data_IF_254799040271
#
_entry.id   IF_254799040271
#
_cell.length_a   1.000
_cell.length_b   1.000
_cell.length_c   1.000
_cell.angle_alpha   90.00
_cell.angle_beta   90.00
_cell.angle_gamma   90.00
#
_symmetry.space_group_name_H-M   'P 1'
#
loop_
_entity.id
_entity.type
_entity.pdbx_description
1 polymer ?
#
# COMPACT_ATOMS: atom_id res chain seq x y z
N UNK A 1 -0.39 13.65 -6.88
CA UNK A 1 0.54 13.15 -5.49
C UNK A 1 -0.14 13.34 -3.99
N UNK A 2 -0.14 12.42 -3.23
CA UNK A 2 -0.94 11.60 -2.10
C UNK A 2 0.39 12.21 -1.50
N UNK A 3 -0.10 12.72 -0.20
CA UNK A 3 0.95 12.56 1.22
C UNK A 3 0.12 11.43 2.42
N UNK A 4 1.17 10.93 2.30
CA UNK A 4 0.91 9.20 3.05
C UNK A 4 1.59 9.52 4.17
N UNK A 5 1.06 9.58 5.36
CA UNK A 5 1.15 9.68 6.73
C UNK A 5 0.25 8.19 7.38
N UNK A 6 1.25 7.06 7.99
CA UNK A 6 1.09 5.68 8.22
C UNK A 6 -0.39 5.48 9.33
N UNK A 7 0.11 6.32 10.21
CA UNK A 7 -0.81 6.38 11.73
C UNK A 7 -2.15 6.87 11.15
N UNK A 8 -2.22 8.18 10.29
CA UNK A 8 -3.38 8.81 10.07
C UNK A 8 -4.11 7.71 8.54
N UNK A 9 -3.73 7.48 8.21
CA UNK A 9 -4.07 6.21 7.07
C UNK A 9 -4.73 5.45 8.05
N UNK A 10 -3.94 4.19 8.70
CA UNK A 10 -4.16 3.54 9.25
C UNK A 10 -5.43 3.31 10.25
N UNK A 11 -5.53 4.81 10.60
CA UNK A 11 -6.63 5.16 11.81
C UNK A 11 -7.92 5.69 10.98
N UNK A 12 -7.50 5.93 9.94
CA UNK A 12 -9.02 6.19 9.00
C UNK A 12 -10.18 5.18 8.61
N UNK A 13 -8.69 3.76 8.12
CA UNK A 13 -8.70 2.89 7.30
C UNK A 13 -9.79 1.94 8.60
N UNK A 14 -9.62 2.04 9.92
CA UNK A 14 -9.57 1.51 11.01
C UNK A 14 -11.48 1.50 11.38
N UNK A 15 -11.42 2.89 11.21
CA UNK A 15 -12.70 3.34 11.69
C UNK A 15 -13.85 3.44 10.41
N UNK A 16 -13.00 2.89 9.09
CA UNK A 16 -13.82 2.99 7.84
C UNK A 16 -14.54 2.23 7.55
N UNK A 17 -16.17 2.11 6.72
CA UNK A 17 -16.97 1.32 6.77
C UNK A 17 -16.14 -0.41 5.84
N UNK A 18 -15.47 -0.11 5.64
CA UNK A 18 -14.87 -1.38 4.57
C UNK A 18 -13.98 -2.34 5.85
N UNK A 19 -13.52 -2.10 7.06
CA UNK A 19 -13.43 -3.16 8.29
C UNK A 19 -14.56 -3.28 9.22
N UNK A 20 -15.06 -4.52 9.11
CA UNK A 20 -16.36 -5.06 9.91
C UNK A 20 -15.85 -4.53 11.35
N UNK A 21 -16.65 -4.71 12.27
CA UNK A 21 -16.21 -4.86 13.89
C UNK A 21 -16.05 -5.65 14.11
N UNK A 22 -15.87 -6.43 13.88
CA UNK A 22 -14.88 -8.09 14.51
C UNK A 22 -13.74 -7.61 13.97
N UNK A 23 -13.16 -7.23 12.45
CA UNK A 23 -11.99 -7.11 11.80
C UNK A 23 -11.36 -6.05 12.99
N UNK A 24 -11.45 -5.12 13.35
CA UNK A 24 -11.36 -4.00 13.67
C UNK A 24 -10.33 -4.57 15.34
N UNK A 25 -10.68 -5.62 15.84
CA UNK A 25 -9.75 -5.95 16.84
C UNK A 25 -8.76 -6.74 16.84
N UNK A 26 -8.26 -7.22 15.46
CA UNK A 26 -7.63 -7.92 14.83
C UNK A 26 -6.91 -6.79 13.69
N UNK A 27 -7.14 -6.05 13.42
CA UNK A 27 -7.02 -5.03 12.46
C UNK A 27 -5.54 -4.96 12.15
N UNK A 28 -5.06 -3.64 13.02
CA UNK A 28 -3.79 -3.22 13.89
C UNK A 28 -2.37 -4.34 13.64
N UNK A 29 -3.12 -5.34 14.51
CA UNK A 29 -1.90 -6.85 14.53
C UNK A 29 -1.51 -7.28 13.20
N UNK A 30 -2.95 -7.63 12.07
CA UNK A 30 -2.58 -7.88 11.21
C UNK A 30 -1.59 -7.04 9.57
N UNK A 31 -2.28 -5.60 10.04
CA UNK A 31 -0.97 -4.63 9.11
C UNK A 31 0.07 -4.78 9.88
N UNK A 32 0.28 -4.85 11.09
CA UNK A 32 1.47 -4.56 11.73
C UNK A 32 2.72 -5.93 11.10
N UNK A 33 1.59 -7.42 11.32
CA UNK A 33 2.44 -7.91 10.95
C UNK A 33 2.46 -8.08 8.79
N UNK A 34 1.68 -7.68 8.53
CA UNK A 34 1.69 -7.42 6.79
C UNK A 34 3.29 -6.86 7.16
N UNK A 35 3.31 -5.23 7.40
CA UNK A 35 4.21 -4.38 7.71
C UNK A 35 5.70 -5.21 7.57
N UNK A 36 5.53 -5.18 9.06
CA UNK A 36 6.79 -5.37 9.88
C UNK A 36 7.50 -7.12 9.25
N UNK A 37 6.71 -8.44 9.62
CA UNK A 37 7.26 -9.59 9.27
C UNK A 37 7.11 -9.97 7.92
N UNK A 38 6.26 -9.44 6.95
CA UNK A 38 6.43 -10.32 5.24
C UNK A 38 7.11 -9.07 4.73
N UNK A 39 7.14 -7.90 4.71
CA UNK A 39 7.39 -7.09 4.02
C UNK A 39 9.20 -6.84 4.74
N UNK A 40 8.86 -5.82 5.40
CA UNK A 40 10.27 -5.27 5.94
C UNK A 40 11.29 -6.19 6.08
N UNK A 41 11.32 -7.41 6.97
CA UNK A 41 12.16 -8.60 7.05
C UNK A 41 12.96 -8.97 5.75
N UNK A 42 11.45 -9.66 5.29
CA UNK A 42 12.00 -10.10 4.15
C UNK A 42 12.81 -9.52 2.59
N UNK A 43 12.49 -8.28 2.62
CA UNK A 43 13.08 -7.35 1.78
C UNK A 43 14.14 -6.37 2.41
N UNK A 44 14.68 -6.83 3.93
CA UNK A 44 16.11 -6.94 4.03
C UNK A 44 17.01 -8.01 4.04
N UNK A 45 16.31 -9.15 4.47
CA UNK A 45 16.82 -10.65 4.25
C UNK A 45 17.34 -10.06 2.62
N UNK A 46 16.77 -10.37 1.75
CA UNK A 46 16.39 -10.19 0.55
C UNK A 46 17.95 -9.09 -0.38
N UNK A 47 18.26 -8.42 0.75
CA UNK A 47 19.42 -6.80 0.29
C UNK A 47 20.59 -6.95 1.13
N UNK A 48 20.86 -7.90 2.18
CA UNK A 48 21.66 -8.15 3.36
C UNK A 48 23.30 -8.31 2.52
N UNK A 49 22.93 -8.83 1.32
CA UNK A 49 24.15 -8.89 0.42
C UNK A 49 24.54 -7.74 -0.38
N UNK A 50 23.54 -6.56 -0.41
CA UNK A 50 24.45 -5.28 -0.92
C UNK A 50 24.83 -4.48 -0.34
N UNK A 51 25.86 -3.85 -1.29
CA UNK A 51 26.91 -3.26 -0.84
C UNK A 51 26.06 -1.61 -0.41
N UNK A 52 25.06 -1.55 -0.73
CA UNK A 52 24.08 -0.30 -0.25
C UNK A 52 22.95 -0.50 -0.09
N UNK A 53 22.71 -1.22 1.49
CA UNK A 53 21.10 -1.28 1.98
C UNK A 53 20.24 -0.10 1.52
N UNK A 54 19.42 -0.25 1.98
CA UNK A 54 17.91 0.84 1.48
C UNK A 54 17.98 0.91 2.97
N UNK A 55 17.65 2.24 3.24
CA UNK A 55 17.34 2.34 4.98
C UNK A 55 16.23 1.55 5.31
N UNK A 56 16.47 1.24 6.43
CA UNK A 56 14.97 0.72 7.19
C UNK A 56 13.63 1.39 7.24
N UNK A 57 13.66 2.73 7.59
CA UNK A 57 12.74 3.72 7.43
C UNK A 57 12.37 3.57 5.96
N UNK A 58 12.72 4.24 4.98
CA UNK A 58 11.94 4.24 3.54
C UNK A 58 11.64 2.29 3.78
N UNK A 59 11.85 1.15 3.88
CA UNK A 59 11.63 0.05 3.84
C UNK A 59 10.05 -0.17 4.02
N UNK A 60 10.34 0.29 5.95
CA UNK A 60 9.18 0.55 6.48
C UNK A 60 7.98 1.34 6.38
N UNK A 61 8.65 2.53 5.16
CA UNK A 61 7.50 3.56 5.22
C UNK A 61 6.96 2.87 3.74
N UNK A 62 7.72 2.04 2.86
CA UNK A 62 7.12 1.83 1.33
C UNK A 62 5.83 0.60 1.77
N UNK A 63 6.44 -0.34 2.87
CA UNK A 63 5.66 -1.58 3.06
C UNK A 63 4.26 -0.79 3.49
N UNK A 64 4.20 0.18 4.16
CA UNK A 64 2.78 0.60 5.04
C UNK A 64 2.19 0.85 3.22
N UNK A 65 3.05 2.00 2.64
CA UNK A 65 2.26 1.82 1.18
C UNK A 65 1.57 0.97 0.75
N UNK A 66 2.32 -0.31 0.72
CA UNK A 66 1.78 -1.64 -0.21
C UNK A 66 1.12 -2.45 0.67
N UNK A 67 0.68 -2.45 2.22
CA UNK A 67 -0.12 -2.88 2.73
C UNK A 67 -1.62 -2.29 2.26
N UNK A 68 -1.36 -0.85 2.17
CA UNK A 68 -2.71 0.33 2.00
C UNK A 68 -3.53 -0.16 0.20
N UNK A 69 -2.37 -0.08 -0.41
CA UNK A 69 -2.69 -0.26 -1.69
C UNK A 69 -2.99 -1.86 -1.70
N UNK A 70 -2.69 -2.92 -1.16
CA UNK A 70 -3.38 -4.31 -0.99
C UNK A 70 -4.56 -4.43 -0.47
N UNK A 71 -4.81 -3.95 0.78
CA UNK A 71 -5.87 -3.05 1.54
C UNK A 71 -7.11 -2.81 0.09
N UNK A 72 -6.86 -2.03 -0.11
CA UNK A 72 -7.78 -1.19 -1.14
C UNK A 72 -8.30 -2.07 -2.51
N UNK A 73 -7.19 -3.22 -3.27
CA UNK A 73 -7.25 -4.01 -4.26
C UNK A 73 -8.23 -5.12 -3.27
N UNK A 74 -7.83 -5.60 -2.51
CA UNK A 74 -8.58 -6.62 -1.83
C UNK A 74 -10.07 -6.40 -1.83
N UNK A 75 -10.55 -4.88 -1.36
CA UNK A 75 -12.07 -4.85 -1.06
C UNK A 75 -12.07 -4.33 -2.34
N UNK A 76 -11.67 -3.43 -3.55
CA UNK A 76 -12.25 -3.14 -4.91
C UNK A 76 -12.06 -4.63 -5.55
N UNK A 77 -11.32 -5.79 -5.52
CA UNK A 77 -11.10 -6.74 -6.78
C UNK A 77 -12.85 -7.08 -6.73
N UNK A 78 -12.75 -7.84 -7.91
CA UNK A 78 -14.28 -8.78 -8.07
C UNK A 78 -13.51 -10.00 -8.21
N UNK A 79 -14.00 -11.03 -7.01
CA UNK A 79 -13.70 -12.22 -7.23
C UNK A 79 -14.28 -12.88 -7.73
N UNK A 80 -15.24 -13.18 -8.92
CA UNK A 80 -16.08 -13.66 -10.12
C UNK A 80 -15.84 -12.70 -11.06
N UNK A 81 -15.93 -13.88 -12.41
CA UNK A 81 -15.49 -13.53 -13.54
C UNK A 81 -16.43 -12.50 -14.16
N UNK A 82 -17.42 -12.08 -13.93
CA UNK A 82 -18.80 -11.58 -14.20
C UNK A 82 -19.14 -10.55 -12.77
N UNK A 83 -18.38 -10.41 -11.81
CA UNK A 83 -18.76 -9.88 -10.68
C UNK A 83 -18.41 -7.82 -11.28
N UNK A 84 -19.58 -7.49 -10.63
CA UNK A 84 -18.96 -5.94 -10.48
C UNK A 84 -18.38 -5.54 -9.48
N UNK A 85 -17.40 -4.73 -9.70
CA UNK A 85 -16.30 -4.40 -8.88
C UNK A 85 -17.23 -4.34 -7.30
N UNK A 86 -16.44 -4.20 -6.22
CA UNK A 86 -16.95 -4.23 -4.81
C UNK A 86 -16.56 -2.57 -4.93
N UNK A 87 -17.99 -1.65 -4.29
CA UNK A 87 -17.65 -0.26 -3.75
C UNK A 87 -16.56 -0.20 -2.60
N UNK A 88 -15.89 0.32 -2.87
CA UNK A 88 -15.15 1.25 -1.64
C UNK A 88 -15.99 2.01 -0.68
N UNK A 89 -16.19 1.94 0.33
CA UNK A 89 -16.64 3.21 1.35
C UNK A 89 -16.61 4.45 1.37
N UNK A 90 -16.95 5.57 1.62
CA UNK A 90 -17.09 6.46 1.55
C UNK A 90 -16.18 7.44 2.38
N UNK A 91 -15.69 6.93 3.01
CA UNK A 91 -14.76 7.15 4.49
C UNK A 91 -13.50 6.64 4.32
N UNK A 92 -12.85 5.57 3.34
CA UNK A 92 -11.52 5.16 2.93
C UNK A 92 -11.27 6.21 1.79
N UNK A 93 -9.83 6.68 2.17
CA UNK A 93 -8.96 7.69 1.95
C UNK A 93 -8.86 7.06 0.57
N UNK A 94 -8.73 7.88 -0.87
CA UNK A 94 -8.32 6.88 -2.06
C UNK A 94 -7.21 8.12 -2.23
N UNK A 95 -5.57 7.56 -2.20
CA UNK A 95 -4.62 8.12 -1.98
C UNK A 95 -3.83 7.77 -3.44
N UNK A 96 -2.67 8.15 -4.00
CA UNK A 96 -1.69 7.54 -5.46
C UNK A 96 -2.36 8.25 -6.85
N UNK A 97 -1.41 7.43 -7.53
CA UNK A 97 -0.55 6.30 -7.54
C UNK A 97 0.98 6.84 -6.85
N UNK A 98 1.08 8.30 -6.75
CA UNK A 98 2.38 9.08 -6.49
C UNK A 98 2.02 9.39 -5.12
N UNK A 99 2.52 8.51 -3.92
CA UNK A 99 2.92 8.90 -2.56
C UNK A 99 3.89 9.57 -2.23
N UNK A 100 3.84 10.66 -1.49
CA UNK A 100 4.83 11.72 -0.99
C UNK A 100 4.73 11.16 1.09
N UNK A 101 6.39 11.22 1.33
CA UNK A 101 6.19 11.51 2.55
C UNK A 101 5.45 12.56 3.22
N UNK A 102 5.01 12.41 4.32
CA UNK A 102 4.92 13.50 5.23
C UNK A 102 5.68 14.80 4.81
N UNK A 103 5.61 16.08 5.05
CA UNK A 103 6.82 16.83 5.05
C UNK A 103 7.30 18.05 6.04
N UNK A 104 7.92 18.37 6.58
CA UNK A 104 8.56 19.37 7.57
C UNK A 104 6.79 19.46 7.77
N UNK A 105 6.52 20.43 7.28
CA UNK A 105 5.21 21.65 7.15
C UNK A 105 4.27 20.27 8.10
N UNK A 106 3.71 19.36 7.68
CA UNK A 106 2.95 18.24 8.13
C UNK A 106 3.17 18.36 9.38
N UNK A 107 4.51 17.59 9.98
CA UNK A 107 4.77 17.69 11.33
C UNK A 107 5.07 18.55 12.05
N UNK A 108 5.32 19.42 12.31
CA UNK A 108 5.39 21.02 12.63
C UNK A 108 3.97 20.98 13.06
N UNK A 109 2.81 21.04 11.94
CA UNK A 109 1.39 21.32 12.21
C UNK A 109 0.95 20.13 13.44
N UNK A 110 1.34 19.12 13.50
CA UNK A 110 0.72 17.74 14.03
C UNK A 110 1.40 17.97 15.39
N UNK A 111 2.83 17.90 15.52
CA UNK A 111 3.77 17.71 17.17
C UNK A 111 3.94 18.93 17.72
N UNK A 112 3.26 20.72 17.06
CA UNK A 112 3.33 21.68 17.99
C UNK A 112 5.48 22.18 17.89
N UNK A 113 6.02 21.72 16.73
CA UNK A 113 7.52 22.12 17.03
C UNK A 113 8.54 21.37 17.67
N UNK A 114 8.27 19.92 18.50
CA UNK A 114 9.12 19.43 19.33
C UNK A 114 9.86 18.99 18.13
N UNK A 115 11.39 18.08 18.81
CA UNK A 115 12.21 17.23 17.91
C UNK A 115 12.15 16.72 16.49
N UNK A 116 11.94 17.05 15.51
CA UNK A 116 11.56 16.50 14.67
C UNK A 116 13.19 15.59 13.84
N UNK A 117 12.43 14.41 13.80
CA UNK A 117 13.27 13.13 13.57
C UNK A 117 13.75 13.26 11.96
N UNK A 118 14.98 13.49 11.90
CA UNK A 118 15.82 13.60 10.54
C UNK A 118 15.09 12.77 9.22
N UNK A 119 15.41 11.66 10.52
CA UNK A 119 15.12 10.32 9.51
C UNK A 119 13.96 10.36 8.62
N UNK A 120 12.99 10.70 8.64
CA UNK A 120 11.47 11.14 8.06
C UNK A 120 11.83 12.05 6.77
N UNK A 121 12.55 13.11 6.83
CA UNK A 121 12.58 14.19 5.79
C UNK A 121 13.21 13.25 4.89
N UNK A 122 14.17 12.28 4.83
CA UNK A 122 14.87 11.79 3.92
C UNK A 122 14.36 10.88 3.13
N UNK A 123 12.91 10.64 3.47
CA UNK A 123 12.36 9.83 2.91
C UNK A 123 11.86 9.83 1.51
N UNK A 124 12.02 9.29 0.27
CA UNK A 124 11.87 9.18 -0.91
C UNK A 124 10.39 8.86 -1.50
N UNK A 125 9.58 9.91 -2.27
CA UNK A 125 8.39 9.31 -2.93
C UNK A 125 8.21 8.27 -3.66
N UNK A 126 7.12 7.73 -3.65
CA UNK A 126 6.90 6.46 -4.28
C UNK A 126 5.68 6.06 -5.27
N UNK A 127 6.27 5.67 -6.55
CA UNK A 127 5.18 5.65 -7.11
C UNK A 127 4.61 4.21 -7.45
N UNK A 128 3.90 3.57 -6.83
CA UNK A 128 3.20 2.39 -7.07
C UNK A 128 2.73 2.10 -8.21
N UNK A 129 2.85 0.86 -9.16
CA UNK A 129 2.42 0.32 -10.42
C UNK A 129 1.43 -0.63 -10.18
N UNK A 130 0.25 -0.34 -10.21
CA UNK A 130 -0.68 -1.54 -9.65
C UNK A 130 -2.06 -1.85 -10.23
N UNK A 131 -2.80 -2.54 -10.87
CA UNK A 131 -3.67 -2.82 -11.66
C UNK A 131 -5.15 -1.70 -10.98
N UNK A 132 -4.86 -1.48 -9.83
CA UNK A 132 -5.51 -0.83 -9.09
C UNK A 132 -5.73 1.17 -9.33
N UNK A 133 -4.66 1.66 -9.65
CA UNK A 133 -4.38 2.72 -10.00
C UNK A 133 -4.36 3.12 -11.83
N UNK A 134 -4.03 1.44 -12.27
CA UNK A 134 -3.96 1.25 -13.82
C UNK A 134 -4.89 0.02 -14.24
N UNK A 135 -5.75 0.34 -14.26
CA UNK A 135 -6.76 -0.56 -14.30
C UNK A 135 -6.00 -1.33 -16.16
N UNK A 136 -5.77 -0.93 -16.73
CA UNK A 136 -4.92 -1.02 -18.38
C UNK A 136 -3.88 -2.30 -17.69
N UNK A 137 -3.59 -1.82 -17.24
CA UNK A 137 -2.46 -3.37 -15.98
C UNK A 137 -3.05 -4.78 -16.09
N UNK A 138 -4.92 -4.93 -15.99
CA UNK A 138 -5.70 -5.75 -15.65
C UNK A 138 -6.21 -6.69 -16.60
N UNK A 139 -5.54 -6.92 -17.75
CA UNK A 139 -6.19 -6.96 -19.18
C UNK A 139 -4.66 -7.19 -20.08
N UNK A 140 -4.70 -8.35 -21.20
CA UNK A 140 -3.76 -8.51 -22.32
C UNK A 140 -3.95 -7.53 -22.60
N UNK A 141 -2.50 -6.51 -23.68
CA UNK A 141 -2.62 -5.63 -24.28
C UNK A 141 -3.40 -6.29 -25.53
N UNK A 142 -2.80 -7.49 -26.28
CA UNK A 142 -2.43 -8.33 -27.28
C UNK A 142 -4.30 -8.63 -27.43
N UNK A 143 -4.76 -9.82 -27.08
CA UNK A 143 -5.59 -10.68 -26.98
C UNK A 143 -6.83 -10.10 -26.60
N UNK A 144 -6.86 -8.69 -25.29
CA UNK A 144 -7.46 -7.97 -24.72
C UNK A 144 -8.40 -8.90 -23.41
N UNK A 145 -8.19 -10.20 -23.28
CA UNK A 145 -8.48 -11.05 -22.11
C UNK A 145 -7.97 -10.58 -20.72
N UNK A 146 -8.72 -10.87 -20.06
CA UNK A 146 -8.58 -10.71 -18.71
C UNK A 146 -8.95 -11.95 -17.99
N UNK A 147 -9.07 -13.23 -18.72
CA UNK A 147 -9.77 -14.35 -18.23
C UNK A 147 -8.23 -15.21 -17.69
N UNK A 148 -7.53 -15.45 -18.13
CA UNK A 148 -6.10 -15.74 -17.71
C UNK A 148 -4.85 -14.83 -16.87
N UNK A 149 -4.77 -13.64 -16.85
CA UNK A 149 -3.81 -12.74 -16.61
C UNK A 149 -4.06 -12.32 -15.10
N UNK A 150 -3.67 -13.17 -13.83
CA UNK A 150 -4.12 -12.52 -12.49
C UNK A 150 -2.22 -11.54 -12.33
N UNK A 151 -2.59 -10.97 -11.53
CA UNK A 151 -1.68 -9.57 -11.24
C UNK A 151 -1.11 -10.53 -10.25
N UNK A 152 -1.62 -11.76 -9.70
CA UNK A 152 -0.50 -12.25 -8.58
C UNK A 152 0.42 -13.78 -9.34
N UNK A 153 0.12 -14.08 -10.53
CA UNK A 153 0.93 -14.85 -11.73
C UNK A 153 0.52 -14.38 -12.88
N UNK A 154 1.49 -15.15 -13.73
CA UNK A 154 1.51 -15.60 -14.94
C UNK A 154 0.92 -17.00 -15.53
N UNK A 155 0.32 -16.78 -16.54
CA UNK A 155 -0.14 -18.58 -16.17
C UNK A 155 1.09 -19.27 -17.20
N UNK A 156 1.38 -20.47 -16.77
CA UNK A 156 1.70 -21.46 -17.35
C UNK A 156 2.29 -21.41 -18.88
N UNK A 157 1.05 -20.38 -19.78
CA UNK A 157 0.74 -20.54 -21.25
C UNK A 157 2.19 -19.73 -21.66
N UNK A 158 2.42 -18.69 -21.03
CA UNK A 158 3.16 -17.73 -21.48
C UNK A 158 2.12 -16.91 -22.45
N UNK A 159 3.19 -16.09 -23.33
CA UNK A 159 2.44 -15.46 -24.54
C UNK A 159 2.71 -15.77 -25.63
#
# INVERSE_FOLDING_TARGET
>A
MSVFEPKTVLTLLKHSTAVSPLEKNTFDKKWRTGVSRKRVSTWNEARSHMNNPHPHFQLQWESEIVEYVQFLWEKTRTWSKRGKPNKLGVNVPLLGPRFMPPSYLHIQKWSGGGAIETKIQYLKPLNIVHPFYYPQLAWCPRCRSNEDTTWEGWTSKGP
#
